data_IF_443932138035
#
_entry.id   IF_443932138035
#
_cell.length_a   1.000
_cell.length_b   1.000
_cell.length_c   1.000
_cell.angle_alpha   90.00
_cell.angle_beta   90.00
_cell.angle_gamma   90.00
#
_symmetry.space_group_name_H-M   'P 1'
#
loop_
_entity.id
_entity.type
_entity.pdbx_description
1 polymer ?
#
# COMPACT_ATOMS: atom_id res chain seq x y z
N UNK A 1 22.00 -7.71 6.02
CA UNK A 1 22.75 -8.34 5.18
C UNK A 1 23.94 -7.62 4.47
N UNK A 2 24.90 -7.97 4.59
CA UNK A 2 25.67 -6.85 3.63
C UNK A 2 25.11 -6.53 1.85
N UNK A 3 24.89 -5.97 0.95
CA UNK A 3 24.89 -5.95 -0.31
C UNK A 3 25.65 -6.98 -1.42
N UNK A 4 25.46 -7.60 -2.33
CA UNK A 4 26.08 -8.71 -2.85
C UNK A 4 26.18 -8.16 -4.92
N UNK A 5 27.39 -7.56 -4.89
CA UNK A 5 27.59 -6.83 -6.22
C UNK A 5 28.14 -8.15 -6.72
N UNK A 6 27.53 -8.00 -8.15
CA UNK A 6 28.36 -9.46 -9.50
C UNK A 6 29.37 -8.20 -9.96
N UNK A 7 29.97 -8.59 -10.32
CA UNK A 7 31.31 -7.48 -10.69
C UNK A 7 31.85 -8.59 -12.01
N UNK A 8 31.78 -8.49 -13.16
CA UNK A 8 32.20 -8.87 -14.27
C UNK A 8 32.85 -7.70 -15.11
N UNK A 9 33.91 -7.94 -15.75
CA UNK A 9 35.25 -7.60 -15.82
C UNK A 9 36.22 -8.47 -16.69
N UNK A 10 36.66 -8.81 -17.70
CA UNK A 10 38.34 -9.48 -18.12
C UNK A 10 39.20 -8.87 -17.36
N UNK A 11 39.45 -7.93 -17.09
CA UNK A 11 40.94 -7.06 -17.10
C UNK A 11 41.06 -7.47 -15.60
N UNK A 12 41.85 -8.45 -15.11
CA UNK A 12 42.18 -8.76 -14.02
C UNK A 12 42.90 -7.84 -12.53
N UNK A 13 43.51 -6.79 -13.45
CA UNK A 13 43.79 -5.82 -12.62
C UNK A 13 42.76 -5.06 -12.11
N UNK A 14 41.86 -4.61 -13.13
CA UNK A 14 40.72 -3.50 -12.97
C UNK A 14 39.72 -4.18 -11.82
N UNK A 15 39.41 -5.88 -12.11
CA UNK A 15 38.24 -6.22 -11.27
C UNK A 15 38.96 -6.40 -9.46
N UNK A 16 40.34 -7.08 -9.51
CA UNK A 16 40.95 -6.78 -8.15
C UNK A 16 40.86 -5.69 -7.71
N UNK A 17 41.51 -4.47 -8.04
CA UNK A 17 41.16 -2.76 -7.56
C UNK A 17 39.56 -3.11 -7.28
N UNK A 18 39.18 -2.91 -7.99
CA UNK A 18 37.14 -2.53 -7.76
C UNK A 18 36.84 -3.46 -6.61
N UNK A 19 36.87 -4.62 -6.53
CA UNK A 19 36.88 -5.97 -5.83
C UNK A 19 37.13 -5.96 -4.23
N UNK A 20 38.19 -5.24 -4.22
CA UNK A 20 38.83 -4.54 -2.85
C UNK A 20 38.34 -3.72 -2.80
N UNK A 21 38.24 -2.45 -3.28
CA UNK A 21 37.77 -1.13 -2.85
C UNK A 21 36.17 -1.72 -2.11
N UNK A 22 35.25 -2.06 -3.08
CA UNK A 22 34.13 -2.42 -2.16
C UNK A 22 33.69 -2.98 -1.38
N UNK A 23 34.51 -4.55 -1.47
CA UNK A 23 34.82 -5.27 0.09
C UNK A 23 35.44 -4.62 1.18
N UNK A 24 36.20 -3.45 1.17
CA UNK A 24 36.49 -2.49 2.37
C UNK A 24 35.37 -1.49 2.58
N UNK A 25 34.48 -1.11 1.70
CA UNK A 25 33.67 0.21 1.57
C UNK A 25 32.19 -0.84 2.23
N UNK A 26 32.00 -2.26 2.49
CA UNK A 26 31.25 -2.73 2.84
C UNK A 26 30.51 -3.81 2.62
N UNK A 27 30.82 -3.66 1.10
CA UNK A 27 30.13 -5.05 -0.18
C UNK A 27 30.21 -6.23 0.34
N UNK A 28 29.41 -7.23 -0.28
CA UNK A 28 30.03 -8.82 -1.10
C UNK A 28 30.39 -8.35 -1.58
N UNK A 29 31.76 -9.12 -2.45
CA UNK A 29 31.96 -9.22 -4.77
C UNK A 29 32.31 -10.53 -4.62
N UNK A 30 31.48 -10.86 -5.80
CA UNK A 30 31.41 -11.74 -6.61
C UNK A 30 32.67 -11.59 -7.84
N UNK A 31 33.14 -11.83 -8.14
CA UNK A 31 33.97 -11.63 -9.87
C UNK A 31 33.80 -12.59 -10.93
N UNK A 32 33.60 -11.87 -12.15
CA UNK A 32 33.30 -12.98 -13.17
C UNK A 32 34.42 -12.64 -14.29
N UNK A 33 35.18 -13.59 -14.80
CA UNK A 33 35.89 -12.57 -15.92
C UNK A 33 35.34 -12.97 -17.55
N UNK A 34 34.34 -13.54 -17.21
CA UNK A 34 33.55 -13.81 -18.92
C UNK A 34 31.69 -13.47 -18.73
N UNK A 35 31.21 -13.47 -19.79
CA UNK A 35 29.95 -13.18 -19.69
C UNK A 35 29.05 -14.86 -19.41
N UNK A 36 30.29 -16.20 -19.69
CA UNK A 36 29.59 -17.24 -19.46
C UNK A 36 29.36 -17.37 -17.76
N UNK A 37 30.44 -17.00 -17.13
CA UNK A 37 30.40 -17.12 -15.81
C UNK A 37 29.67 -16.29 -15.41
N UNK A 38 29.73 -14.89 -15.46
CA UNK A 38 28.48 -13.90 -15.42
C UNK A 38 26.99 -14.71 -15.23
N UNK A 39 26.35 -15.08 -16.04
CA UNK A 39 25.30 -15.72 -16.93
C UNK A 39 25.00 -17.14 -15.34
N UNK A 40 26.00 -17.91 -14.79
CA UNK A 40 25.94 -18.97 -14.37
C UNK A 40 25.24 -18.42 -13.00
N UNK A 41 26.57 -17.73 -12.62
CA UNK A 41 26.36 -16.23 -11.51
C UNK A 41 25.20 -16.03 -11.01
N UNK A 42 24.27 -15.76 -12.31
CA UNK A 42 22.80 -14.77 -11.96
C UNK A 42 22.10 -16.04 -11.53
N UNK A 43 22.37 -17.20 -12.55
CA UNK A 43 21.35 -18.32 -11.77
C UNK A 43 21.28 -18.74 -10.94
N UNK A 44 22.80 -18.79 -10.46
CA UNK A 44 22.85 -19.51 -9.04
C UNK A 44 22.18 -18.91 -7.63
N UNK A 45 22.18 -17.33 -7.73
CA UNK A 45 21.83 -16.92 -6.26
C UNK A 45 21.93 -15.35 -7.02
N UNK A 46 21.02 -14.42 -5.84
CA UNK A 46 20.65 -13.35 -6.22
C UNK A 46 21.48 -12.17 -6.12
N UNK A 47 22.17 -11.32 -6.69
CA UNK A 47 22.56 -10.04 -6.17
C UNK A 47 21.98 -8.70 -6.17
N UNK A 48 22.23 -7.90 -5.62
CA UNK A 48 22.06 -6.45 -5.23
C UNK A 48 22.29 -5.53 -6.31
N UNK A 49 22.95 -5.97 -6.91
CA UNK A 49 23.83 -4.56 -8.18
C UNK A 49 24.70 -5.22 -9.07
N UNK A 50 24.98 -5.42 -10.30
CA UNK A 50 25.55 -5.93 -11.64
C UNK A 50 26.70 -4.47 -11.83
N UNK A 51 28.27 -4.71 -11.94
CA UNK A 51 29.16 -4.30 -12.51
C UNK A 51 29.21 -5.10 -14.02
N UNK A 52 28.91 -4.19 -15.15
CA UNK A 52 29.42 -5.21 -16.61
C UNK A 52 30.30 -4.63 -17.25
N UNK A 53 31.20 -4.88 -17.77
CA UNK A 53 32.13 -4.78 -18.90
C UNK A 53 31.48 -4.63 -20.19
N UNK A 54 31.29 -3.81 -21.14
CA UNK A 54 31.06 -4.70 -22.61
C UNK A 54 31.86 -5.02 -23.37
N UNK A 55 32.84 -5.37 -23.04
CA UNK A 55 34.25 -5.86 -24.15
C UNK A 55 34.50 -7.15 -23.06
N UNK A 56 33.86 -8.30 -22.98
CA UNK A 56 34.38 -9.61 -22.71
C UNK A 56 34.79 -10.07 -23.66
N UNK A 57 35.60 -11.22 -23.22
CA UNK A 57 36.20 -12.44 -24.22
C UNK A 57 35.29 -13.07 -25.11
N UNK A 58 34.19 -13.61 -24.99
CA UNK A 58 33.14 -14.29 -24.62
C UNK A 58 32.25 -13.94 -25.22
N UNK A 59 31.69 -12.72 -25.47
CA UNK A 59 30.92 -11.83 -26.18
C UNK A 59 30.73 -10.55 -25.65
N UNK A 60 29.55 -9.72 -25.79
CA UNK A 60 29.24 -8.57 -25.70
C UNK A 60 28.48 -8.32 -24.60
N UNK A 61 28.79 -7.90 -23.79
CA UNK A 61 27.66 -7.12 -22.25
C UNK A 61 26.89 -5.89 -22.90
N UNK A 62 26.36 -5.59 -23.90
CA UNK A 62 25.42 -4.47 -23.94
C UNK A 62 24.15 -5.66 -24.49
N UNK A 63 24.72 -6.66 -25.50
CA UNK A 63 23.47 -7.81 -25.99
C UNK A 63 22.89 -9.24 -24.70
N UNK A 64 23.80 -8.92 -24.08
CA UNK A 64 22.76 -9.69 -22.62
C UNK A 64 22.01 -8.31 -21.51
N UNK A 65 22.08 -7.38 -22.07
CA UNK A 65 21.30 -6.56 -20.97
C UNK A 65 19.62 -6.69 -20.98
N UNK A 66 18.89 -6.86 -22.78
CA UNK A 66 17.97 -7.24 -22.55
C UNK A 66 17.10 -8.31 -21.87
N UNK A 67 18.05 -9.80 -22.04
CA UNK A 67 17.83 -11.11 -21.18
C UNK A 67 18.31 -10.75 -19.80
N UNK A 68 18.77 -9.95 -19.19
CA UNK A 68 18.79 -9.64 -17.96
C UNK A 68 17.52 -9.23 -17.42
N UNK A 69 16.81 -7.71 -18.06
CA UNK A 69 15.85 -7.27 -18.20
C UNK A 69 14.31 -8.37 -18.11
N UNK A 70 14.66 -9.15 -18.82
CA UNK A 70 13.68 -9.89 -19.09
C UNK A 70 13.23 -11.39 -17.74
N UNK A 71 14.59 -11.38 -17.60
CA UNK A 71 14.23 -12.09 -16.65
C UNK A 71 14.60 -12.13 -14.92
N UNK A 72 15.41 -10.74 -14.57
CA UNK A 72 16.16 -9.94 -13.51
C UNK A 72 15.64 -8.34 -13.71
N UNK A 73 14.34 -7.67 -14.17
CA UNK A 73 13.89 -6.60 -14.24
C UNK A 73 14.27 -5.41 -13.11
N UNK A 74 14.53 -6.10 -11.82
CA UNK A 74 14.67 -5.58 -10.91
C UNK A 74 16.17 -5.51 -10.53
N UNK A 75 16.84 -6.38 -10.81
CA UNK A 75 18.40 -6.43 -10.67
C UNK A 75 19.02 -4.72 -11.25
N UNK A 76 19.76 -4.23 -10.08
CA UNK A 76 20.50 -2.92 -10.61
C UNK A 76 21.62 -3.07 -11.85
N UNK A 77 21.59 -2.29 -12.71
CA UNK A 77 22.97 -3.00 -13.65
C UNK A 77 23.69 -1.33 -13.82
N UNK A 78 24.86 -0.97 -13.54
CA UNK A 78 25.85 -0.24 -13.56
C UNK A 78 26.78 -0.94 -14.86
N UNK A 79 27.22 -0.24 -16.02
CA UNK A 79 28.06 -0.85 -17.40
C UNK A 79 29.07 0.36 -17.10
N UNK A 80 30.31 -0.95 -17.27
CA UNK A 80 31.61 -0.46 -17.78
C UNK A 80 32.10 -0.41 -18.75
N UNK A 81 32.62 1.28 -19.10
CA UNK A 81 33.04 1.13 -20.79
C UNK A 81 34.37 1.71 -21.10
N UNK A 82 35.32 1.53 -22.06
CA UNK A 82 35.95 2.53 -22.40
C UNK A 82 35.92 4.14 -22.83
N UNK A 83 37.31 4.80 -22.83
CA UNK A 83 36.64 6.02 -22.86
C UNK A 83 36.47 6.35 -24.53
N UNK A 84 35.49 6.85 -24.61
CA UNK A 84 35.20 7.65 -26.12
C UNK A 84 33.86 7.65 -26.64
N UNK A 85 33.30 6.37 -26.26
CA UNK A 85 31.89 5.39 -27.17
C UNK A 85 30.21 6.25 -26.34
N UNK A 86 30.55 7.62 -26.84
CA UNK A 86 29.28 7.77 -26.45
C UNK A 86 27.66 7.00 -26.95
N UNK A 87 27.64 6.65 -28.54
CA UNK A 87 27.01 6.11 -28.85
C UNK A 87 26.49 4.91 -28.12
N UNK A 88 27.17 4.07 -27.65
CA UNK A 88 27.24 2.87 -26.74
C UNK A 88 26.70 2.98 -25.44
N UNK A 89 27.65 4.18 -25.03
CA UNK A 89 26.61 4.74 -23.76
C UNK A 89 25.04 5.25 -23.70
N UNK A 90 24.60 5.54 -25.03
CA UNK A 90 23.49 5.96 -25.19
C UNK A 90 22.33 4.78 -25.10
N UNK A 91 23.46 3.81 -26.12
CA UNK A 91 22.35 2.41 -26.54
C UNK A 91 23.24 1.58 -25.32
N UNK A 92 23.60 1.41 -24.36
CA UNK A 92 23.49 0.63 -22.99
C UNK A 92 21.94 1.22 -22.15
N UNK A 93 22.18 2.51 -21.93
CA UNK A 93 20.90 2.89 -21.27
C UNK A 93 19.33 2.97 -22.26
N UNK A 94 19.57 2.67 -23.46
CA UNK A 94 18.52 2.14 -24.10
C UNK A 94 18.09 0.98 -24.15
N UNK A 95 19.35 0.02 -23.85
CA UNK A 95 18.79 -1.44 -23.43
C UNK A 95 18.33 -2.09 -21.76
N UNK A 96 18.08 -0.66 -21.35
CA UNK A 96 17.91 -0.92 -19.82
C UNK A 96 19.11 -0.75 -18.72
N UNK A 97 20.45 -0.26 -19.27
CA UNK A 97 21.20 -0.32 -17.93
C UNK A 97 20.73 1.04 -17.10
N UNK A 98 21.25 0.76 -16.00
CA UNK A 98 20.52 2.30 -15.06
C UNK A 98 21.61 3.32 -14.79
N UNK A 99 22.99 2.76 -15.23
CA UNK A 99 24.07 3.88 -15.01
C UNK A 99 25.11 3.41 -15.74
N UNK A 100 26.52 4.56 -16.06
CA UNK A 100 27.33 4.08 -17.27
C UNK A 100 28.59 4.64 -16.38
N UNK A 101 29.57 3.99 -16.20
CA UNK A 101 30.80 4.61 -16.14
C UNK A 101 32.07 4.36 -16.68
N UNK A 102 32.83 5.67 -16.74
CA UNK A 102 33.87 5.33 -18.17
C UNK A 102 35.02 4.55 -17.73
N UNK A 103 36.13 3.80 -18.28
CA UNK A 103 37.41 3.27 -17.85
C UNK A 103 38.73 4.21 -18.17
N UNK A 104 39.05 5.10 -16.50
CA UNK A 104 39.45 4.57 -16.10
C UNK A 104 38.51 4.74 -14.81
N UNK A 105 38.21 3.96 -13.74
CA UNK A 105 37.14 4.28 -13.54
C UNK A 105 37.74 4.43 -11.88
N UNK A 106 36.58 5.83 -11.62
CA UNK A 106 36.60 6.92 -10.61
C UNK A 106 36.12 5.79 -9.48
N UNK A 107 36.98 5.56 -8.25
CA UNK A 107 36.43 4.83 -7.43
C UNK A 107 35.10 5.29 -5.89
N UNK A 108 35.23 7.17 -6.31
CA UNK A 108 34.50 7.65 -5.86
C UNK A 108 33.22 7.82 -5.99
N UNK A 109 32.98 8.06 -7.75
CA UNK A 109 32.10 7.87 -8.84
C UNK A 109 31.41 6.80 -8.43
N UNK A 110 32.21 5.76 -8.66
CA UNK A 110 31.54 4.61 -8.51
C UNK A 110 30.96 3.77 -7.19
N UNK A 111 31.45 4.26 -5.86
CA UNK A 111 30.21 4.47 -4.77
C UNK A 111 29.32 5.10 -4.92
N UNK A 112 28.99 6.28 -5.04
CA UNK A 112 28.13 7.47 -5.30
C UNK A 112 26.89 6.52 -6.23
N UNK A 113 27.40 6.12 -7.91
CA UNK A 113 26.54 5.27 -8.20
C UNK A 113 26.15 3.92 -7.91
N UNK A 114 27.07 3.30 -7.23
CA UNK A 114 25.97 2.21 -6.68
C UNK A 114 25.10 2.42 -5.96
N UNK A 115 25.46 2.98 -4.86
CA UNK A 115 24.97 3.16 -3.71
C UNK A 115 23.28 3.94 -3.87
N UNK A 116 23.06 5.30 -5.12
CA UNK A 116 22.19 5.53 -5.92
C UNK A 116 21.42 4.14 -6.57
N UNK A 117 21.78 3.34 -7.42
CA UNK A 117 21.57 2.75 -8.09
C UNK A 117 21.03 1.31 -7.26
N UNK A 118 21.65 1.04 -5.99
CA UNK A 118 21.26 0.19 -4.93
C UNK A 118 19.69 0.71 -4.05
N UNK A 119 19.54 2.15 -4.00
CA UNK A 119 18.49 2.73 -3.69
C UNK A 119 17.46 2.37 -4.69
N UNK A 120 17.59 3.12 -5.99
CA UNK A 120 16.34 2.33 -6.90
C UNK A 120 16.16 1.02 -7.13
N UNK A 121 17.30 0.08 -6.97
CA UNK A 121 16.64 -1.04 -7.34
C UNK A 121 16.03 -2.10 -6.17
N UNK A 122 16.51 -1.32 -5.07
CA UNK A 122 15.23 -1.25 -3.73
C UNK A 122 13.97 -1.10 -3.62
N UNK A 123 13.44 0.05 -4.40
CA UNK A 123 12.33 1.03 -4.52
C UNK A 123 12.13 -0.38 -6.02
N UNK A 124 12.18 -0.83 -6.96
CA UNK A 124 12.21 -1.42 -8.06
C UNK A 124 11.87 -2.93 -7.58
N UNK A 125 12.26 -3.71 -6.62
CA UNK A 125 11.64 -4.68 -5.94
C UNK A 125 10.87 -5.04 -4.85
N UNK A 126 10.56 -3.10 -4.43
CA UNK A 126 9.38 -2.93 -3.66
C UNK A 126 8.19 -3.28 -4.93
N UNK A 127 8.11 -2.26 -6.15
CA UNK A 127 7.29 -2.20 -7.20
C UNK A 127 7.14 -3.73 -7.46
N UNK A 128 8.43 -4.43 -7.89
CA UNK A 128 8.14 -5.54 -8.36
C UNK A 128 7.45 -6.72 -7.60
N UNK A 129 7.99 -6.93 -6.37
CA UNK A 129 7.22 -7.85 -5.44
C UNK A 129 5.99 -7.11 -5.33
N UNK A 130 5.33 -5.95 -5.47
CA UNK A 130 3.94 -5.31 -5.50
C UNK A 130 3.47 -5.63 -6.53
N UNK A 131 4.17 -5.80 -7.89
CA UNK A 131 3.34 -6.56 -9.12
C UNK A 131 3.19 -7.92 -8.92
N UNK A 132 4.65 -8.52 -8.45
CA UNK A 132 3.75 -10.37 -8.48
C UNK A 132 3.36 -10.65 -7.57
N UNK A 133 3.30 -9.96 -6.16
CA UNK A 133 2.10 -9.98 -5.06
C UNK A 133 0.79 -9.80 -6.05
N UNK A 134 0.62 -8.40 -7.02
CA UNK A 134 -0.80 -8.10 -7.64
C UNK A 134 -0.76 -9.17 -8.26
N UNK A 135 -0.19 -10.18 -8.73
CA UNK A 135 -0.40 -11.05 -9.84
C UNK A 135 -0.81 -12.19 -9.44
N UNK A 136 -0.68 -12.60 -7.78
CA UNK A 136 -1.56 -13.49 -6.98
C UNK A 136 -2.27 -13.13 -6.52
N UNK A 137 -2.96 -11.92 -6.33
CA UNK A 137 -4.15 -11.43 -5.52
C UNK A 137 -5.22 -11.14 -6.73
N UNK A 138 -5.65 -12.29 -7.56
CA UNK A 138 -7.13 -12.42 -8.44
C UNK A 138 -7.90 -11.61 -7.32
N UNK A 139 -8.41 -10.57 -7.18
CA UNK A 139 -10.03 -9.88 -5.71
C UNK A 139 -10.80 -11.30 -6.09
N UNK A 140 -11.06 -11.90 -5.43
CA UNK A 140 -11.70 -12.86 -4.98
C UNK A 140 -13.04 -11.66 -4.30
N UNK A 141 -13.87 -11.94 -5.42
CA UNK A 141 -15.20 -11.42 -4.90
C UNK A 141 -15.88 -12.59 -4.47
N UNK A 142 -16.54 -12.56 -3.11
CA UNK A 142 -17.38 -13.10 -2.29
C UNK A 142 -18.69 -13.62 -3.15
N UNK A 143 -19.35 -14.60 -2.86
CA UNK A 143 -20.73 -15.16 -3.41
C UNK A 143 -22.11 -14.42 -3.13
N UNK A 144 -21.75 -13.63 -1.62
CA UNK A 144 -22.67 -12.88 -1.42
C UNK A 144 -23.65 -11.92 -2.56
N UNK A 145 -24.94 -11.96 -2.59
CA UNK A 145 -25.57 -10.77 -3.16
C UNK A 145 -25.19 -9.22 -3.05
N UNK A 146 -24.44 -8.87 -1.77
CA UNK A 146 -24.04 -7.26 -1.61
C UNK A 146 -22.96 -7.17 -2.50
N UNK A 147 -21.73 -7.78 -2.31
CA UNK A 147 -20.75 -7.84 -2.99
C UNK A 147 -20.95 -8.31 -4.54
N UNK A 148 -21.30 -8.85 -4.67
CA UNK A 148 -21.76 -9.39 -7.12
C UNK A 148 -22.53 -7.50 -7.31
N UNK A 149 -23.51 -6.90 -6.43
CA UNK A 149 -23.59 -5.56 -6.46
C UNK A 149 -22.71 -4.34 -6.81
N UNK A 150 -21.53 -4.78 -5.78
CA UNK A 150 -20.24 -3.92 -6.11
C UNK A 150 -19.53 -4.43 -7.20
N UNK A 151 -19.14 -5.50 -7.31
CA UNK A 151 -19.19 -6.24 -9.03
C UNK A 151 -19.30 -5.63 -9.96
N UNK A 152 -20.47 -5.19 -10.14
CA UNK A 152 -21.06 -4.85 -11.42
C UNK A 152 -21.17 -3.42 -11.54
N UNK A 153 -21.09 -3.10 -10.40
CA UNK A 153 -20.61 -1.80 -10.41
C UNK A 153 -19.06 -0.99 -10.67
N UNK A 154 -18.24 -1.78 -9.83
CA UNK A 154 -16.73 -1.93 -10.33
C UNK A 154 -16.63 -2.17 -12.01
N UNK A 155 -17.11 -2.84 -12.39
CA UNK A 155 -16.80 -3.49 -14.20
C UNK A 155 -17.49 -2.19 -14.69
N UNK A 156 -18.87 -1.57 -14.56
CA UNK A 156 -19.11 -0.38 -14.70
C UNK A 156 -18.04 1.09 -15.00
N UNK A 157 -17.98 1.04 -13.82
CA UNK A 157 -16.81 1.82 -13.64
C UNK A 157 -15.22 1.91 -14.52
N UNK A 158 -14.97 0.93 -14.46
CA UNK A 158 -13.50 0.47 -14.93
C UNK A 158 -13.67 0.65 -16.64
N UNK A 159 -15.04 0.63 -17.51
CA UNK A 159 -15.19 1.00 -18.70
C UNK A 159 -15.06 2.30 -18.80
N UNK A 160 -15.15 3.37 -18.01
CA UNK A 160 -14.98 4.90 -17.90
C UNK A 160 -14.16 5.29 -17.41
N UNK A 161 -13.54 6.87 -17.50
CA UNK A 161 -12.18 7.28 -16.94
C UNK A 161 -12.98 8.41 -15.80
N UNK A 162 -14.19 8.22 -15.84
CA UNK A 162 -14.90 8.89 -14.18
C UNK A 162 -14.00 8.87 -13.07
N UNK A 163 -14.29 9.69 -11.82
CA UNK A 163 -13.97 9.98 -11.26
C UNK A 163 -14.85 8.71 -10.17
N UNK A 164 -14.24 7.75 -9.25
CA UNK A 164 -14.18 6.84 -8.16
C UNK A 164 -14.16 6.77 -6.82
N UNK A 165 -15.45 7.02 -6.45
CA UNK A 165 -14.99 6.73 -5.03
C UNK A 165 -15.44 5.30 -4.17
N UNK A 166 -14.84 4.84 -3.41
CA UNK A 166 -14.68 3.72 -2.76
C UNK A 166 -15.17 3.97 -1.51
N UNK A 167 -16.20 3.92 -0.64
CA UNK A 167 -16.82 4.30 0.84
C UNK A 167 -16.90 3.05 1.30
N UNK A 168 -16.42 2.51 2.73
CA UNK A 168 -16.56 1.64 3.37
C UNK A 168 -15.72 1.57 4.19
N UNK A 169 -15.78 1.06 5.79
CA UNK A 169 -14.62 0.77 6.76
C UNK A 169 -13.68 0.17 6.76
N UNK A 170 -13.05 0.64 7.37
CA UNK A 170 -11.36 -0.21 7.41
C UNK A 170 -11.14 -1.44 7.02
N UNK A 171 -10.65 -1.96 6.48
CA UNK A 171 -10.48 -2.92 6.01
C UNK A 171 -11.50 -4.08 5.11
N UNK A 172 -11.94 -3.09 4.68
CA UNK A 172 -13.02 -3.65 3.78
C UNK A 172 -12.90 -4.17 2.03
N UNK A 173 -11.77 -4.02 1.76
CA UNK A 173 -11.30 -4.39 0.87
C UNK A 173 -10.88 -2.77 0.03
N UNK A 174 -11.53 -1.77 0.01
CA UNK A 174 -10.92 -0.16 -1.66
C UNK A 174 -9.62 -0.57 -1.92
N UNK A 175 -8.63 -0.70 -1.27
CA UNK A 175 -7.70 -0.22 -1.92
C UNK A 175 -7.36 -1.64 -2.90
N UNK A 176 -7.86 -2.74 -2.74
CA UNK A 176 -7.90 -3.88 -3.75
C UNK A 176 -9.20 -3.17 -4.95
N UNK A 177 -10.07 -3.32 -4.44
CA UNK A 177 -10.98 -2.96 -5.71
C UNK A 177 -10.73 -1.96 -6.40
N UNK A 178 -9.91 -0.52 -6.14
CA UNK A 178 -9.36 0.60 -7.06
C UNK A 178 -8.09 -0.20 -8.02
N UNK A 179 -7.44 -1.35 -7.36
CA UNK A 179 -6.77 -2.35 -8.17
C UNK A 179 -7.18 -2.46 -9.34
N UNK A 180 -7.74 -3.53 -8.52
CA UNK A 180 -8.92 -4.43 -9.97
C UNK A 180 -9.94 -3.28 -11.09
N UNK A 181 -10.34 -1.97 -10.55
CA UNK A 181 -11.04 -1.15 -11.42
C UNK A 181 -10.38 -0.45 -12.38
N UNK A 182 -8.55 -0.70 -11.96
CA UNK A 182 -7.37 0.23 -12.89
C UNK A 182 -7.39 -1.24 -13.81
N UNK A 183 -7.28 -2.31 -13.43
CA UNK A 183 -6.26 -3.16 -14.44
C UNK A 183 -7.45 -3.70 -15.46
N UNK A 184 -8.87 -3.47 -15.44
CA UNK A 184 -9.29 -3.93 -16.20
C UNK A 184 -10.16 -2.14 -17.14
N UNK A 185 -9.61 -1.55 -16.72
CA UNK A 185 -9.56 -0.15 -17.50
C UNK A 185 -8.99 0.36 -18.59
N UNK A 186 -8.77 1.08 -19.61
CA UNK A 186 -8.40 1.52 -20.55
C UNK A 186 -7.31 1.89 -20.37
N UNK A 187 -6.82 2.05 -19.07
CA UNK A 187 -5.45 2.59 -18.53
C UNK A 187 -4.95 1.13 -17.75
N UNK A 188 -5.14 -0.01 -18.22
CA UNK A 188 -4.85 -0.68 -17.21
C UNK A 188 -2.81 -0.92 -17.17
N UNK A 189 -2.41 -0.60 -18.65
CA UNK A 189 -1.12 -0.67 -19.01
C UNK A 189 -0.22 0.29 -18.57
N UNK A 190 -1.29 1.29 -17.93
CA UNK A 190 -0.63 3.16 -17.28
C UNK A 190 -0.13 2.56 -16.21
N UNK A 191 1.11 3.64 -15.30
CA UNK A 191 1.42 3.61 -14.03
C UNK A 191 -0.21 3.95 -13.23
N UNK A 192 -0.06 2.51 -12.08
CA UNK A 192 -0.80 2.81 -10.95
C UNK A 192 -0.04 3.68 -9.39
N UNK A 193 -0.76 4.57 -9.36
CA UNK A 193 0.03 5.00 -8.65
C UNK A 193 -1.15 5.28 -7.04
N UNK A 194 -0.10 5.33 -6.22
CA UNK A 194 -1.36 5.10 -4.88
C UNK A 194 -0.27 5.84 -3.79
N UNK A 195 -1.05 6.46 -2.54
CA UNK A 195 -0.86 7.43 -1.85
C UNK A 195 -2.22 6.87 -0.96
N UNK A 196 -1.61 6.80 0.90
CA UNK A 196 -2.62 6.94 1.60
C UNK A 196 -2.53 8.58 2.31
N UNK A 197 -3.45 9.34 2.80
CA UNK A 197 -3.42 10.87 2.99
C UNK A 197 -3.71 10.43 4.15
N UNK A 198 -3.79 9.50 4.80
CA UNK A 198 -3.59 9.71 6.55
C UNK A 198 -2.70 9.34 7.51
N UNK A 199 -1.47 8.45 6.35
CA UNK A 199 -0.22 8.74 6.80
C UNK A 199 0.53 9.52 6.82
N UNK A 200 0.82 10.86 6.28
CA UNK A 200 1.30 11.93 6.11
C UNK A 200 0.29 12.80 5.76
N UNK A 201 0.88 14.28 6.60
CA UNK A 201 0.23 15.44 7.01
C UNK A 201 0.82 16.85 6.62
N UNK A 202 0.02 17.62 5.91
CA UNK A 202 0.49 18.74 5.79
C UNK A 202 0.97 19.22 4.42
N UNK A 203 2.94 19.57 4.72
CA UNK A 203 3.27 19.94 3.87
C UNK A 203 4.00 18.74 3.57
N UNK A 204 4.23 17.63 4.20
CA UNK A 204 4.71 16.20 3.89
C UNK A 204 3.84 15.57 2.88
N UNK A 205 2.29 15.46 2.59
CA UNK A 205 1.30 15.07 1.73
C UNK A 205 1.19 16.03 0.41
N UNK A 206 1.65 17.53 0.84
CA UNK A 206 1.63 18.57 -0.01
C UNK A 206 2.64 17.80 -1.18
N UNK A 207 4.21 18.16 -0.60
CA UNK A 207 5.37 17.50 -1.39
C UNK A 207 5.26 16.31 -2.19
N UNK A 208 4.66 15.24 -1.24
CA UNK A 208 4.69 13.99 -2.41
C UNK A 208 3.64 13.96 -3.44
N UNK A 209 2.53 14.75 -3.07
CA UNK A 209 1.14 15.02 -4.30
C UNK A 209 1.76 15.75 -5.63
N UNK A 210 2.38 17.16 -4.93
CA UNK A 210 2.75 17.91 -5.97
C UNK A 210 4.32 17.90 -6.38
N UNK A 211 5.00 17.54 -5.74
CA UNK A 211 6.87 17.26 -6.05
C UNK A 211 6.70 18.86 -5.38
N UNK A 212 8.08 18.78 -5.18
CA UNK A 212 9.06 20.03 -4.44
C UNK A 212 10.17 20.59 -5.31
N UNK A 213 10.60 21.62 -5.90
CA UNK A 213 11.44 21.85 -6.37
C UNK A 213 12.68 22.69 -5.65
N UNK A 214 13.62 22.41 -6.03
CA UNK A 214 14.90 22.58 -5.22
C UNK A 214 15.16 24.00 -4.72
N UNK A 215 15.34 23.99 -3.08
CA UNK A 215 15.19 25.11 -2.25
C UNK A 215 13.36 25.61 -1.64
N UNK A 216 12.38 24.43 -2.36
CA UNK A 216 11.07 24.65 -1.44
C UNK A 216 11.09 24.57 0.03
N UNK A 217 12.12 24.19 0.81
CA UNK A 217 12.34 23.88 1.63
C UNK A 217 13.67 23.61 2.24
N UNK A 218 14.10 23.69 3.54
CA UNK A 218 15.58 23.66 4.13
C UNK A 218 16.34 22.10 3.51
N UNK A 219 15.38 21.00 3.71
CA UNK A 219 15.97 20.11 3.29
C UNK A 219 15.69 19.53 1.63
N UNK A 220 15.41 20.52 0.61
CA UNK A 220 14.74 20.67 -0.68
C UNK A 220 16.41 20.55 -1.67
N UNK A 221 17.02 19.48 -1.36
CA UNK A 221 18.41 19.87 -2.14
C UNK A 221 18.27 19.35 -3.43
N UNK A 222 17.46 18.77 -4.19
CA UNK A 222 17.16 18.49 -5.67
C UNK A 222 15.88 18.64 -5.91
N UNK A 223 15.18 18.45 -7.18
CA UNK A 223 13.47 18.65 -8.04
C UNK A 223 13.50 17.57 -7.71
N UNK A 224 12.15 17.16 -6.87
CA UNK A 224 11.54 15.90 -6.73
C UNK A 224 10.09 15.73 -7.23
N UNK A 225 9.55 14.66 -8.46
CA UNK A 225 8.70 14.80 -9.09
C UNK A 225 7.40 14.79 -8.15
N UNK A 226 6.17 15.12 -8.58
CA UNK A 226 5.71 14.30 -7.82
C UNK A 226 4.26 13.65 -7.98
N UNK A 227 3.39 12.91 -7.31
CA UNK A 227 2.61 11.59 -7.66
C UNK A 227 1.84 11.97 -8.45
N UNK A 228 1.54 12.84 -8.76
CA UNK A 228 0.12 13.71 -9.51
C UNK A 228 0.89 13.43 -11.24
N UNK A 229 2.59 14.01 -10.86
CA UNK A 229 3.56 13.46 -12.22
C UNK A 229 3.56 12.06 -12.94
N UNK A 230 3.65 11.28 -11.38
CA UNK A 230 3.98 9.92 -12.17
C UNK A 230 2.77 9.06 -12.29
N UNK A 231 1.35 9.80 -12.14
CA UNK A 231 0.37 9.10 -12.52
C UNK A 231 0.08 9.69 -13.72
N UNK A 232 0.42 10.67 -14.78
CA UNK A 232 0.14 11.25 -15.80
C UNK A 232 -0.23 9.70 -16.97
N UNK A 233 -1.22 9.88 -17.41
CA UNK A 233 -1.91 9.28 -18.45
C UNK A 233 -2.35 7.65 -17.76
N UNK A 234 -2.21 7.88 -16.66
CA UNK A 234 -2.48 6.45 -15.33
C UNK A 234 -3.36 6.54 -14.59
N UNK A 235 -3.50 6.02 -13.44
CA UNK A 235 -4.52 6.52 -12.26
C UNK A 235 -3.73 6.31 -11.10
N UNK A 236 -4.34 7.29 -10.41
CA UNK A 236 -3.76 8.14 -8.83
C UNK A 236 -5.42 7.45 -7.95
N UNK A 237 -4.56 6.89 -7.19
CA UNK A 237 -5.61 6.76 -6.01
C UNK A 237 -5.06 6.69 -4.54
N UNK A 238 -6.27 7.62 -4.16
CA UNK A 238 -6.20 8.53 -2.93
C UNK A 238 -6.63 7.69 -1.85
N UNK A 239 -6.15 6.92 -1.12
CA UNK A 239 -6.49 6.84 0.14
C UNK A 239 -6.70 7.07 1.46
N UNK A 240 -8.16 7.11 1.58
CA UNK A 240 -8.55 7.52 2.80
C UNK A 240 -8.41 9.18 2.64
N UNK A 241 -8.97 9.50 1.72
CA UNK A 241 -9.10 11.05 1.28
C UNK A 241 -9.65 12.25 2.09
N UNK A 242 -10.64 11.56 3.07
CA UNK A 242 -11.80 12.61 4.40
C UNK A 242 -10.36 12.60 4.98
N UNK A 243 -9.26 11.93 5.17
CA UNK A 243 -7.88 13.00 6.15
C UNK A 243 -7.35 14.23 5.38
N UNK A 244 -7.09 14.26 4.42
CA UNK A 244 -6.72 15.08 3.49
C UNK A 244 -6.48 16.38 4.56
N UNK A 245 -5.46 16.99 4.05
CA UNK A 245 -6.10 18.98 5.45
C UNK A 245 -6.35 19.70 4.45
N UNK A 246 -6.83 20.12 5.06
CA UNK A 246 -7.71 21.55 3.92
C UNK A 246 -6.96 22.35 3.31
N UNK A 247 -5.45 22.83 3.76
CA UNK A 247 -4.70 23.56 2.37
C UNK A 247 -4.36 22.58 0.84
N UNK A 248 -4.15 20.76 1.65
CA UNK A 248 -3.75 20.14 0.16
C UNK A 248 -5.45 19.94 -0.59
N UNK A 249 -6.08 20.04 0.51
CA UNK A 249 -7.78 20.10 -0.34
C UNK A 249 -7.96 20.82 -1.23
N UNK A 250 -7.24 22.31 -1.11
CA UNK A 250 -7.56 23.47 -1.84
C UNK A 250 -6.83 23.37 -3.35
N UNK A 251 -5.36 23.10 -3.16
CA UNK A 251 -4.61 22.61 -4.45
C UNK A 251 -4.64 21.18 -5.42
N UNK A 252 -5.34 20.52 -4.75
CA UNK A 252 -5.81 18.86 -5.12
C UNK A 252 -6.78 19.68 -5.98
N UNK A 253 -8.06 20.53 -5.57
CA UNK A 253 -9.60 20.53 -6.51
C UNK A 253 -9.06 21.24 -7.67
N UNK A 254 -7.84 21.89 -7.51
CA UNK A 254 -7.38 23.17 -8.53
C UNK A 254 -6.85 22.01 -9.77
N UNK A 255 -6.56 21.21 -9.17
CA UNK A 255 -5.73 19.97 -10.19
C UNK A 255 -6.43 18.84 -10.57
N UNK A 256 -7.65 18.10 -9.61
CA UNK A 256 -8.59 17.97 -10.76
C UNK A 256 -9.48 18.71 -11.84
N UNK A 257 -9.88 19.85 -11.75
CA UNK A 257 -10.26 20.94 -12.12
C UNK A 257 -9.81 21.57 -13.53
N UNK A 258 -7.91 22.08 -13.03
CA UNK A 258 -7.94 22.18 -14.14
C UNK A 258 -6.76 21.77 -15.13
N UNK A 259 -6.26 20.35 -14.71
CA UNK A 259 -5.37 19.14 -15.06
C UNK A 259 -3.71 19.68 -14.95
N UNK A 260 -4.10 20.78 -14.28
CA UNK A 260 -2.47 21.47 -13.62
C UNK A 260 -2.61 21.86 -12.73
N UNK A 261 -1.07 21.74 -12.43
CA UNK A 261 -0.39 22.60 -11.11
C UNK A 261 0.97 22.55 -11.08
N UNK A 262 1.66 23.07 -9.95
CA UNK A 262 2.57 23.38 -9.84
C UNK A 262 4.01 22.81 -8.61
N UNK A 263 4.69 22.51 -8.73
CA UNK A 263 5.47 21.67 -7.51
C UNK A 263 5.80 22.84 -6.48
N UNK A 264 6.22 22.84 -5.40
CA UNK A 264 6.00 23.23 -4.19
C UNK A 264 7.46 24.06 -4.32
N UNK A 265 7.40 25.96 -3.97
CA UNK A 265 8.71 26.43 -4.37
C UNK A 265 8.58 26.71 -5.97
N UNK A 266 8.13 26.03 -7.41
CA UNK A 266 7.96 26.57 -8.56
C UNK A 266 7.26 27.33 -8.79
N UNK A 267 7.35 27.71 -9.85
CA UNK A 267 6.25 29.19 -10.98
C UNK A 267 6.11 28.31 -12.22
N UNK A 268 6.80 27.20 -12.31
CA UNK A 268 6.28 26.82 -14.03
C UNK A 268 5.00 25.39 -13.77
N UNK A 269 4.10 25.60 -14.58
CA UNK A 269 2.74 25.42 -14.56
C UNK A 269 3.19 23.84 -15.14
N UNK A 270 2.52 22.77 -14.64
CA UNK A 270 3.00 21.51 -14.99
C UNK A 270 1.29 20.97 -15.63
N UNK A 271 1.31 20.15 -16.50
CA UNK A 271 -0.15 19.00 -16.90
C UNK A 271 0.07 17.48 -16.65
N UNK A 272 -0.94 17.28 -16.33
CA UNK A 272 -1.20 15.73 -16.12
C UNK A 272 -2.41 15.24 -15.69
N UNK A 273 -2.92 14.19 -17.19
CA UNK A 273 -4.06 13.71 -17.33
C UNK A 273 -3.96 12.14 -16.66
N UNK A 274 -4.47 12.37 -15.47
CA UNK A 274 -4.66 10.92 -14.52
C UNK A 274 -6.07 10.93 -14.85
N UNK A 275 -6.45 9.73 -14.28
CA UNK A 275 -7.83 9.13 -13.63
C UNK A 275 -7.56 9.00 -12.05
N UNK A 276 -9.05 9.67 -11.55
CA UNK A 276 -8.76 9.53 -10.11
C UNK A 276 -10.03 8.49 -9.49
N UNK A 277 -9.38 7.61 -8.60
CA UNK A 277 -9.73 6.89 -7.21
C UNK A 277 -9.54 7.54 -6.31
N UNK A 278 -10.86 7.45 -5.14
CA UNK A 278 -10.66 7.86 -3.82
C UNK A 278 -11.15 6.76 -3.08
N UNK A 279 -10.49 6.36 -1.81
CA UNK A 279 -11.37 5.64 -0.79
C UNK A 279 -11.57 6.55 0.38
N UNK A 280 -12.46 6.04 1.27
CA UNK A 280 -12.55 6.69 2.55
C UNK A 280 -13.27 5.39 3.43
N UNK A 281 -13.13 6.26 4.67
CA UNK A 281 -14.31 5.58 5.34
C UNK A 281 -14.50 6.80 6.49
N UNK A 282 -14.77 7.89 6.09
CA UNK A 282 -15.38 8.70 7.00
C UNK A 282 -16.45 9.05 5.76
N UNK A 283 -17.64 9.68 7.05
CA UNK A 283 -18.85 10.17 6.32
C UNK A 283 -18.62 11.73 6.12
N UNK A 284 -18.06 11.56 4.23
CA UNK A 284 -17.97 13.25 3.52
C UNK A 284 -18.90 14.02 4.25
N UNK A 285 -20.07 13.83 3.95
CA UNK A 285 -21.22 14.93 3.64
C UNK A 285 -20.96 15.33 5.78
N UNK A 286 -20.80 14.57 6.39
CA UNK A 286 -20.50 14.78 7.95
C UNK A 286 -19.19 15.55 7.95
N UNK A 287 -17.90 14.99 7.53
CA UNK A 287 -16.92 16.38 7.68
C UNK A 287 -17.08 17.75 6.52
N UNK A 288 -17.99 17.83 6.13
CA UNK A 288 -18.35 19.05 4.96
C UNK A 288 -19.37 19.69 5.74
N UNK A 289 -20.04 19.26 6.64
CA UNK A 289 -20.88 20.04 7.72
C UNK A 289 -20.44 20.30 8.84
N UNK A 290 -19.06 19.62 8.94
CA UNK A 290 -18.08 20.22 10.67
C UNK A 290 -16.90 21.04 9.77
N UNK A 291 -17.17 21.69 8.33
CA UNK A 291 -15.36 22.13 8.13
C UNK A 291 -14.51 22.03 7.76
N UNK A 292 -14.13 20.27 8.19
CA UNK A 292 -13.25 19.90 7.89
C UNK A 292 -12.66 19.25 7.09
N UNK A 293 -14.11 19.15 5.64
CA UNK A 293 -13.99 18.66 4.27
C UNK A 293 -14.49 19.67 3.37
N UNK A 294 -13.81 20.26 2.32
CA UNK A 294 -13.98 21.55 1.35
C UNK A 294 -15.57 20.53 0.47
N UNK A 295 -16.66 21.09 0.57
CA UNK A 295 -18.04 21.15 -0.71
C UNK A 295 -17.08 20.95 -1.63
N UNK A 296 -16.68 22.07 -2.21
CA UNK A 296 -16.55 22.06 -3.78
C UNK A 296 -15.58 20.56 -4.39
N UNK A 297 -14.87 20.14 -3.23
CA UNK A 297 -13.77 18.93 -3.37
C UNK A 297 -15.11 17.50 -3.56
N UNK A 298 -15.83 17.50 -2.33
CA UNK A 298 -16.39 16.50 -2.31
C UNK A 298 -17.80 16.18 -3.80
N UNK A 299 -17.88 17.36 -4.12
CA UNK A 299 -19.18 17.20 -5.07
C UNK A 299 -18.37 17.05 -6.38
N UNK A 300 -16.58 17.43 -6.54
CA UNK A 300 -15.87 16.76 -7.56
C UNK A 300 -15.66 15.53 -7.24
N UNK A 301 -15.20 14.78 -6.47
CA UNK A 301 -14.80 13.64 -6.09
C UNK A 301 -15.96 12.44 -6.25
N UNK A 302 -17.25 12.77 -5.58
CA UNK A 302 -18.30 12.01 -5.35
C UNK A 302 -19.37 11.69 -6.73
N UNK A 303 -18.60 11.50 -7.96
CA UNK A 303 -19.21 11.21 -9.10
C UNK A 303 -19.54 9.84 -9.61
N UNK A 304 -19.09 8.62 -9.02
CA UNK A 304 -19.48 7.43 -8.72
C UNK A 304 -18.89 6.97 -7.65
N UNK A 305 -19.78 7.07 -6.81
CA UNK A 305 -19.77 5.98 -5.56
C UNK A 305 -19.46 4.89 -5.30
N UNK A 306 -19.03 4.25 -4.77
CA UNK A 306 -19.26 2.52 -4.56
C UNK A 306 -19.17 2.05 -2.74
N UNK A 307 -20.09 2.05 -2.64
CA UNK A 307 -20.21 1.58 -0.68
C UNK A 307 -19.55 0.38 -0.93
N UNK A 308 -18.43 -0.60 -0.46
CA UNK A 308 -17.78 -1.82 0.20
C UNK A 308 -18.98 -2.08 1.14
N UNK A 309 -20.05 -3.11 1.34
CA UNK A 309 -20.15 -3.68 2.72
C UNK A 309 -19.26 -4.17 3.89
N UNK A 310 -19.36 -3.71 5.24
CA UNK A 310 -18.32 -4.26 5.82
C UNK A 310 -18.77 -5.74 6.26
N UNK A 311 -17.63 -6.87 6.48
CA UNK A 311 -17.80 -8.07 6.59
C UNK A 311 -18.84 -9.07 7.50
N UNK A 312 -19.41 -8.47 8.25
CA UNK A 312 -20.47 -8.86 9.21
C UNK A 312 -21.53 -8.80 8.62
N UNK A 313 -22.30 -8.28 7.41
CA UNK A 313 -23.19 -7.69 6.35
C UNK A 313 -22.77 -9.04 4.98
N UNK A 314 -22.03 -9.78 5.48
CA UNK A 314 -21.56 -10.57 4.07
C UNK A 314 -21.30 -11.96 4.49
N UNK A 315 -21.78 -12.52 5.39
CA UNK A 315 -21.12 -13.70 6.60
C UNK A 315 -21.11 -14.88 5.33
N UNK A 316 -21.57 -15.46 4.36
CA UNK A 316 -21.53 -16.22 2.87
C UNK A 316 -20.07 -16.08 2.37
N UNK A 317 -19.16 -14.84 2.59
CA UNK A 317 -18.24 -14.55 1.90
C UNK A 317 -17.12 -14.98 2.95
N UNK A 318 -17.45 -14.90 3.87
CA UNK A 318 -16.14 -15.14 5.09
C UNK A 318 -15.93 -16.63 4.79
N UNK A 319 -16.29 -18.29 4.32
CA UNK A 319 -15.63 -19.73 3.92
C UNK A 319 -14.86 -18.91 2.78
N UNK A 320 -14.87 -18.54 1.66
CA UNK A 320 -14.38 -18.20 0.92
C UNK A 320 -13.54 -16.93 0.68
N UNK A 321 -13.13 -15.99 1.49
CA UNK A 321 -12.52 -15.34 1.92
C UNK A 321 -11.25 -15.92 2.93
N UNK A 322 -11.44 -16.90 3.96
CA UNK A 322 -10.69 -17.37 4.55
C UNK A 322 -9.53 -18.19 3.81
N UNK A 323 -10.49 -18.86 2.66
CA UNK A 323 -9.95 -20.24 1.97
C UNK A 323 -8.73 -19.39 1.20
N UNK A 324 -9.41 -18.34 0.48
CA UNK A 324 -8.25 -17.70 -0.34
C UNK A 324 -7.28 -16.50 0.34
N UNK A 325 -7.25 -16.76 1.46
CA UNK A 325 -6.40 -15.71 2.17
C UNK A 325 -5.44 -16.86 2.83
N UNK A 326 -6.20 -17.96 3.06
CA UNK A 326 -4.81 -19.14 3.21
C UNK A 326 -4.06 -19.60 2.45
N UNK A 327 -4.40 -19.16 0.73
CA UNK A 327 -4.14 -19.98 -0.26
C UNK A 327 -2.48 -19.04 -0.40
N UNK A 328 -2.92 -17.52 0.23
CA UNK A 328 -2.26 -16.27 0.01
C UNK A 328 -0.74 -16.91 0.66
N UNK A 329 -1.21 -17.28 2.13
CA UNK A 329 -0.31 -17.47 3.25
C UNK A 329 0.41 -18.92 3.21
N UNK A 330 0.52 -19.32 1.33
CA UNK A 330 0.90 -20.61 1.43
C UNK A 330 0.76 -22.10 1.99
N UNK A 331 -0.88 -21.73 2.50
CA UNK A 331 -1.13 -23.30 3.20
C UNK A 331 -1.92 -24.27 2.29
N UNK A 332 -1.17 -25.20 1.36
CA UNK A 332 -1.66 -25.96 0.34
C UNK A 332 -2.81 -26.50 1.28
N UNK A 333 -4.21 -26.52 0.29
CA UNK A 333 -5.24 -27.33 0.12
C UNK A 333 -5.80 -26.83 1.94
N UNK A 334 -6.05 -25.25 2.03
CA UNK A 334 -6.97 -25.06 3.15
C UNK A 334 -8.09 -25.62 3.76
N UNK A 335 -8.81 -26.19 4.55
CA UNK A 335 -9.71 -26.66 5.14
C UNK A 335 -9.98 -26.32 6.24
N UNK A 336 -10.98 -25.30 6.76
CA UNK A 336 -11.46 -25.06 8.17
C UNK A 336 -13.11 -26.01 8.51
N UNK A 337 -13.08 -26.27 9.53
CA UNK A 337 -13.82 -27.26 10.29
C UNK A 337 -14.71 -26.27 10.45
N UNK A 338 -16.45 -26.92 10.59
CA UNK A 338 -17.64 -26.72 10.25
C UNK A 338 -17.55 -25.69 11.80
N UNK A 339 -16.82 -25.47 13.41
CA UNK A 339 -16.49 -25.42 14.44
C UNK A 339 -16.10 -23.89 14.39
N UNK A 340 -15.01 -24.09 13.63
CA UNK A 340 -14.03 -22.63 13.04
C UNK A 340 -15.35 -21.96 12.26
N UNK A 341 -15.55 -22.21 11.31
CA UNK A 341 -16.55 -21.67 10.68
C UNK A 341 -17.68 -21.14 11.32
N UNK A 342 -18.13 -22.04 12.29
CA UNK A 342 -19.24 -21.34 13.17
C UNK A 342 -18.93 -20.12 14.28
N UNK A 343 -17.38 -20.24 14.42
CA UNK A 343 -16.51 -18.95 15.44
C UNK A 343 -16.72 -17.69 14.42
N UNK A 344 -16.54 -17.79 13.18
CA UNK A 344 -16.23 -17.18 11.79
C UNK A 344 -17.40 -16.17 11.72
N UNK A 345 -18.31 -16.90 11.64
CA UNK A 345 -19.95 -16.42 11.31
C UNK A 345 -20.41 -15.79 12.35
N UNK A 346 -20.36 -15.88 13.73
CA UNK A 346 -20.70 -14.87 15.01
C UNK A 346 -19.99 -13.85 15.34
N UNK A 347 -18.75 -13.71 14.50
CA UNK A 347 -17.66 -12.71 15.35
C UNK A 347 -18.49 -11.47 14.68
N UNK A 348 -18.38 -10.21 14.68
CA UNK A 348 -18.62 -9.12 14.44
C UNK A 348 -17.55 -8.36 12.70
N UNK A 349 -16.05 -8.62 12.98
CA UNK A 349 -15.25 -8.14 12.45
C UNK A 349 -14.90 -6.70 12.03
N UNK A 350 -14.88 -6.54 13.28
CA UNK A 350 -14.83 -4.85 13.03
C UNK A 350 -13.11 -4.14 12.51
N UNK A 351 -12.36 -5.29 11.90
CA UNK A 351 -11.07 -4.99 10.94
C UNK A 351 -11.61 -5.18 10.02
N UNK A 352 -12.55 -6.50 9.39
CA UNK A 352 -13.10 -6.48 7.96
C UNK A 352 -12.27 -7.64 7.47
N UNK A 353 -12.23 -7.61 6.52
CA UNK A 353 -10.84 -8.85 5.88
C UNK A 353 -9.26 -8.61 6.75
N UNK A 354 -9.28 -6.98 6.93
CA UNK A 354 -7.47 -7.39 7.26
C UNK A 354 -7.48 -7.74 8.45
N UNK A 355 -8.58 -7.70 9.35
CA UNK A 355 -8.99 -8.39 10.90
C UNK A 355 -8.66 -9.78 10.68
N UNK A 356 -9.55 -10.00 9.70
CA UNK A 356 -9.62 -11.65 9.19
C UNK A 356 -8.73 -12.56 8.96
N UNK A 357 -7.44 -11.64 8.08
CA UNK A 357 -6.09 -12.19 7.55
C UNK A 357 -4.92 -11.95 8.70
N UNK A 358 -5.32 -10.93 9.76
CA UNK A 358 -4.45 -11.37 10.89
C UNK A 358 -4.59 -12.10 11.55
N UNK A 359 -6.34 -12.70 11.75
CA UNK A 359 -6.87 -14.04 12.94
C UNK A 359 -5.64 -15.19 12.25
N UNK A 360 -6.58 -15.22 10.78
CA UNK A 360 -6.16 -16.37 9.98
C UNK A 360 -3.86 -16.79 10.25
N UNK A 361 -3.24 -15.79 10.04
CA UNK A 361 -1.87 -15.49 10.34
C UNK A 361 -1.63 -16.08 11.77
N UNK A 362 -2.17 -15.59 12.84
CA UNK A 362 -1.96 -15.75 14.32
C UNK A 362 -2.32 -17.34 14.75
N UNK A 363 -3.80 -17.58 14.14
CA UNK A 363 -4.11 -19.12 14.27
C UNK A 363 -2.55 -20.11 13.34
N UNK A 364 -2.84 -19.69 12.39
CA UNK A 364 -1.52 -20.66 11.48
C UNK A 364 0.28 -20.77 12.49
N UNK A 365 0.19 -19.74 12.95
CA UNK A 365 1.66 -19.46 14.42
C UNK A 365 1.19 -20.34 15.23
N UNK A 366 0.17 -20.22 15.83
CA UNK A 366 -0.25 -21.02 17.09
C UNK A 366 -0.48 -22.82 16.91
N UNK A 367 -1.01 -23.06 15.61
CA UNK A 367 -1.39 -24.21 14.91
C UNK A 367 0.09 -25.04 14.70
N UNK A 368 1.00 -23.93 15.34
CA UNK A 368 2.93 -24.95 14.70
C UNK A 368 2.96 -26.36 13.58
N UNK A 369 2.03 -26.15 12.34
CA UNK A 369 1.62 -26.70 11.67
C UNK A 369 0.78 -28.06 11.62
N UNK A 370 0.24 -28.08 12.81
CA UNK A 370 -1.13 -28.89 13.24
C UNK A 370 -1.80 -28.63 12.15
N UNK A 371 -2.97 -28.99 11.96
CA UNK A 371 -4.52 -28.78 11.26
C UNK A 371 -4.56 -27.54 12.35
N UNK A 372 -5.84 -26.54 11.45
CA UNK A 372 -6.45 -25.66 12.39
C UNK A 372 -7.01 -25.95 13.15
N UNK A 373 -7.50 -25.72 14.27
CA UNK A 373 -8.85 -26.31 15.27
C UNK A 373 -9.34 -24.73 16.13
N UNK A 374 -10.22 -24.87 16.73
CA UNK A 374 -10.96 -23.39 17.26
C UNK A 374 -10.10 -22.69 18.47
N UNK A 375 -9.41 -23.89 19.16
CA UNK A 375 -8.37 -23.29 20.41
C UNK A 375 -7.21 -22.73 19.75
N UNK A 376 -6.63 -22.53 18.37
CA UNK A 376 -6.24 -21.71 17.57
C UNK A 376 -6.60 -20.04 17.61
N UNK A 377 -7.76 -19.79 17.94
CA UNK A 377 -8.05 -18.59 17.57
C UNK A 377 -8.81 -18.03 18.76
N UNK A 378 -7.88 -17.76 19.79
CA UNK A 378 -7.88 -17.18 21.25
C UNK A 378 -8.77 -15.88 21.17
N UNK A 379 -9.91 -15.54 21.77
CA UNK A 379 -10.51 -13.95 21.60
C UNK A 379 -11.89 -13.84 20.63
N UNK A 380 -11.89 -14.83 19.62
CA UNK A 380 -13.30 -14.81 18.76
C UNK A 380 -14.25 -15.29 19.68
N UNK A 381 -14.28 -16.07 20.63
CA UNK A 381 -15.19 -16.29 21.25
C UNK A 381 -15.97 -15.51 21.65
N UNK A 382 -17.42 -15.79 21.92
CA UNK A 382 -18.69 -14.47 22.16
C UNK A 382 -18.18 -13.06 22.68
N UNK A 383 -17.68 -11.77 22.21
CA UNK A 383 -17.63 -10.60 22.81
C UNK A 383 -18.91 -9.88 22.18
N UNK A 384 -19.81 -9.64 23.05
CA UNK A 384 -21.20 -8.73 22.49
C UNK A 384 -20.27 -7.95 21.78
N UNK A 385 -20.58 -7.61 20.59
CA UNK A 385 -20.43 -6.47 20.13
C UNK A 385 -21.42 -4.94 20.15
N UNK A 386 -21.53 -4.16 21.06
CA UNK A 386 -22.56 -3.19 21.13
C UNK A 386 -22.20 -2.01 19.87
N UNK A 387 -23.38 -2.69 18.64
CA UNK A 387 -23.53 -1.84 17.31
C UNK A 387 -23.89 -0.14 17.77
N UNK A 388 -22.94 0.53 17.28
CA UNK A 388 -23.67 2.03 17.68
C UNK A 388 -23.87 2.43 16.54
N UNK A 389 -25.70 2.04 16.17
CA UNK A 389 -26.21 2.88 15.14
C UNK A 389 -27.18 3.62 15.91
N UNK A 390 -27.88 4.59 15.22
CA UNK A 390 -28.69 5.97 16.10
C UNK A 390 -30.19 5.10 16.56
N UNK A 391 -30.62 4.08 15.81
CA UNK A 391 -31.91 2.82 16.40
C UNK A 391 -31.67 2.49 17.60
N UNK A 392 -30.44 1.62 17.73
CA UNK A 392 -29.64 0.64 19.12
C UNK A 392 -28.98 1.85 20.02
N UNK A 393 -29.02 3.12 20.15
CA UNK A 393 -28.84 3.87 20.87
C UNK A 393 -30.29 4.22 21.85
N UNK A 394 -30.91 4.38 21.11
CA UNK A 394 -32.71 4.18 21.73
C UNK A 394 -33.23 3.05 22.64
N UNK A 395 -32.77 2.07 22.23
CA UNK A 395 -32.49 0.19 22.95
C UNK A 395 -31.91 0.22 23.73
N UNK A 396 -30.60 1.00 23.59
CA UNK A 396 -29.57 0.36 24.69
C UNK A 396 -29.52 2.07 25.84
N UNK A 397 -30.29 2.98 25.82
CA UNK A 397 -31.00 4.13 26.60
C UNK A 397 -31.83 3.55 27.68
N UNK A 398 -32.79 2.80 27.09
CA UNK A 398 -33.85 2.41 27.86
C UNK A 398 -33.70 0.86 28.29
N UNK A 399 -32.77 -0.27 27.74
CA UNK A 399 -31.91 -1.12 28.79
C UNK A 399 -31.31 -0.41 30.17
N UNK A 400 -30.30 0.93 29.67
CA UNK A 400 -29.97 1.47 30.74
C UNK A 400 -30.44 2.23 31.96
N UNK A 401 -31.85 2.79 31.27
CA UNK A 401 -32.81 3.11 32.02
C UNK A 401 -33.26 2.25 33.04
N UNK A 402 -33.53 0.99 32.43
CA UNK A 402 -34.40 -0.17 33.40
C UNK A 402 -33.70 -0.51 34.41
N UNK A 403 -31.66 -0.64 33.85
CA UNK A 403 -30.90 -1.30 34.92
C UNK A 403 -30.75 0.11 36.30
N UNK A 404 -30.77 1.19 35.47
CA UNK A 404 -30.14 2.19 36.61
C UNK A 404 -31.17 2.10 37.73
N UNK A 405 -32.81 2.06 37.09
CA UNK A 405 -33.74 2.17 38.19
C UNK A 405 -33.62 0.99 39.13
N UNK A 406 -33.63 0.02 38.60
CA UNK A 406 -33.79 -1.36 38.92
C UNK A 406 -32.83 -1.38 40.38
N UNK A 407 -31.46 -0.78 40.31
CA UNK A 407 -30.22 -0.42 40.88
C UNK A 407 -30.65 0.44 41.88
N UNK A 408 -31.09 1.73 41.90
CA UNK A 408 -31.38 2.78 42.60
C UNK A 408 -32.78 2.50 43.10
N UNK A 409 -33.77 1.62 42.74
CA UNK A 409 -34.90 0.54 43.60
C UNK A 409 -34.45 0.06 45.10
N UNK A 410 -33.13 -0.90 44.17
CA UNK A 410 -32.11 -1.77 45.20
C UNK A 410 -31.64 -1.35 46.33
N UNK A 411 -30.98 -0.17 46.37
CA UNK A 411 -30.45 0.70 46.96
C UNK A 411 -31.76 2.18 48.03
N UNK A 412 -32.85 1.77 47.96
CA UNK A 412 -33.93 2.46 48.27
C UNK A 412 -33.75 3.80 48.07
N UNK A 413 -33.48 4.30 47.05
CA UNK A 413 -33.02 5.51 46.67
C UNK A 413 -31.28 6.18 46.48
N UNK A 414 -30.70 5.45 47.46
CA UNK A 414 -29.08 5.86 47.20
C UNK A 414 -28.20 5.89 46.29
N UNK A 415 -28.07 7.25 45.52
CA UNK A 415 -27.39 7.04 44.65
C UNK A 415 -25.66 6.06 44.78
N UNK A 416 -25.36 7.02 46.00
CA UNK A 416 -23.41 6.78 46.18
C UNK A 416 -23.52 5.11 46.37
N UNK A 417 -24.58 4.36 47.02
CA UNK A 417 -24.21 3.03 47.18
C UNK A 417 -24.95 2.12 45.77
N UNK A 418 -25.83 2.91 44.74
CA UNK A 418 -26.08 2.67 43.45
C UNK A 418 -24.83 2.51 42.34
N UNK A 419 -24.20 3.74 42.45
CA UNK A 419 -22.82 4.32 42.08
C UNK A 419 -22.15 3.42 42.19
N UNK A 420 -21.47 2.49 43.48
CA UNK A 420 -20.55 2.10 43.60
C UNK A 420 -21.42 0.19 42.95
N UNK A 421 -22.47 -0.17 43.30
CA UNK A 421 -22.32 -1.26 42.63
C UNK A 421 -22.72 -1.46 41.17
N UNK A 422 -22.54 -0.47 40.57
CA UNK A 422 -22.43 -0.07 39.29
C UNK A 422 -21.35 0.24 38.85
N UNK A 423 -20.39 0.39 39.60
CA UNK A 423 -19.02 0.62 39.49
C UNK A 423 -18.18 1.81 38.72
N UNK A 424 -19.34 2.73 38.77
CA UNK A 424 -18.96 4.19 38.09
C UNK A 424 -19.28 5.35 39.53
N UNK A 425 -18.31 6.66 39.11
CA UNK A 425 -18.57 7.59 40.17
C UNK A 425 -20.07 8.03 39.69
N UNK A 426 -20.05 8.77 41.12
CA UNK A 426 -21.27 9.53 41.66
C UNK A 426 -22.04 10.78 40.62
N UNK A 427 -20.81 11.12 39.85
CA UNK A 427 -21.22 12.27 39.24
C UNK A 427 -21.46 11.50 37.88
N UNK A 428 -20.60 10.88 37.26
CA UNK A 428 -21.31 9.66 35.77
C UNK A 428 -22.66 9.43 36.21
N UNK A 429 -23.20 9.07 37.50
CA UNK A 429 -24.54 8.47 37.76
C UNK A 429 -25.50 9.00 37.42
N UNK A 430 -25.06 10.66 38.34
CA UNK A 430 -26.22 11.70 37.69
C UNK A 430 -26.27 11.90 36.69
N UNK A 431 -25.20 12.09 36.03
CA UNK A 431 -25.57 12.67 34.10
C UNK A 431 -25.83 11.72 33.55
N UNK A 432 -26.02 10.45 33.80
CA UNK A 432 -26.81 9.21 33.13
C UNK A 432 -28.25 9.51 33.46
N UNK A 433 -28.48 9.96 34.83
CA UNK A 433 -29.91 9.92 35.37
C UNK A 433 -30.69 11.76 34.33
N UNK A 434 -29.77 12.22 34.71
CA UNK A 434 -30.09 13.31 33.76
C UNK A 434 -30.34 13.42 32.69
N UNK A 435 -29.54 12.50 31.61
CA UNK A 435 -29.39 11.53 30.07
C UNK A 435 -30.51 11.09 29.61
N UNK A 436 -31.01 10.16 30.53
CA UNK A 436 -32.35 9.42 30.69
C UNK A 436 -33.59 9.90 31.08
N UNK A 437 -33.47 11.23 31.36
CA UNK A 437 -35.07 11.82 32.20
C UNK A 437 -35.58 10.99 33.25
N UNK A 438 -34.62 10.36 34.08
CA UNK A 438 -34.93 9.35 35.24
C UNK A 438 -35.29 10.46 36.69
#
# INVERSE_FOLDING_TARGET
>A
MKPIILLVDDEAALRFGIAKYLTKTGYQVQEAATLAEAQEAVAGQRYDALLLDLGLPDGNGLDWIPELREYHPELPIIVITGTGDVPIAVEAMRRGADNLLTKPVDMASLEVFLRKTLELGSMRRKDYTGRRLAKKDEITFGQSPTIGKVEELAALAADTDSVVLLLGESGTGKGMLAKWIHSRSSRREQPFVEINCSALKGDMLASELFGAARGAYTSAVQDRPGLIEVADRGSLFLDEVGDMDWGVQAQFLKVIEEKSFRRIGDVKQRRSDFRLLGATNKDLPEEVAQGRFRKELYFRIQVFPILLPPLRERPEDIEGLATHLLKSLEVPDPKLSPEILGLFWHYPWPGNIRELRNVLERGLLLSRGEPLAPSHFPGLEIIPWKQGGPERRKVSDEAEAVRLEAVLKDCDGDVNRAARILGISRATFYRKLKKLKL
#
